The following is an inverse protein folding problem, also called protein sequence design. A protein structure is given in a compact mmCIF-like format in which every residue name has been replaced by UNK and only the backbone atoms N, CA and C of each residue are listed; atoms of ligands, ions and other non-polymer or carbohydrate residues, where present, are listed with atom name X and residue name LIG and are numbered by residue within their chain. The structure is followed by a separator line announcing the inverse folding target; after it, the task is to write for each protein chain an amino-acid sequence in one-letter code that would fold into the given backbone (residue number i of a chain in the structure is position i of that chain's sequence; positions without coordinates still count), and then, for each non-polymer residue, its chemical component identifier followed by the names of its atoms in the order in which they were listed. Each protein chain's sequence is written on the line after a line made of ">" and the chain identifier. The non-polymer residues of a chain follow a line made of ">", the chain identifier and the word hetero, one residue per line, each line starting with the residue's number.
data_IF_410737609415
#
_entry.id   IF_410737609415
#
_cell.length_a   1.000
_cell.length_b   1.000
_cell.length_c   1.000
_cell.angle_alpha   90.00
_cell.angle_beta   90.00
_cell.angle_gamma   90.00
#
_symmetry.space_group_name_H-M   'P 1'
#
loop_
_entity.id
_entity.type
_entity.pdbx_description
1 polymer ?
#
# COMPACT_ATOMS: atom_id res chain seq x y z
N UNK A 1 -1.61 -31.59 -20.57
CA UNK A 1 -0.91 -30.39 -19.72
C UNK A 1 -1.51 -29.30 -20.43
N UNK A 2 -2.36 -28.10 -20.28
CA UNK A 2 -2.46 -26.90 -21.03
C UNK A 2 -0.85 -25.91 -20.44
N UNK A 3 -0.54 -25.41 -22.04
CA UNK A 3 0.80 -24.84 -21.84
C UNK A 3 1.12 -23.49 -21.00
N UNK A 4 2.58 -23.21 -20.90
CA UNK A 4 3.16 -22.47 -20.33
C UNK A 4 3.14 -20.94 -21.15
N UNK A 5 2.28 -20.24 -21.06
CA UNK A 5 2.42 -18.83 -21.74
C UNK A 5 2.06 -17.61 -20.53
N UNK A 6 3.17 -16.55 -20.70
CA UNK A 6 3.11 -15.44 -19.87
C UNK A 6 2.19 -14.54 -19.96
N UNK A 7 1.04 -14.88 -20.40
CA UNK A 7 -0.14 -13.88 -21.05
C UNK A 7 -1.41 -14.64 -20.21
N UNK A 8 -1.32 -15.04 -19.56
CA UNK A 8 -2.32 -15.41 -18.52
C UNK A 8 -2.78 -13.91 -17.73
N UNK A 9 -3.29 -13.36 -18.85
CA UNK A 9 -4.08 -11.70 -18.44
C UNK A 9 -5.02 -12.11 -16.93
N UNK A 10 -4.35 -10.97 -15.77
CA UNK A 10 -5.20 -11.20 -14.73
C UNK A 10 -6.43 -10.58 -14.76
N UNK A 11 -7.64 -10.36 -15.22
CA UNK A 11 -8.62 -10.66 -16.01
C UNK A 11 -9.35 -8.94 -14.66
N UNK A 12 -8.91 -9.74 -13.73
CA UNK A 12 -9.56 -8.68 -11.93
C UNK A 12 -8.37 -7.15 -12.22
N UNK A 13 -7.36 -7.37 -12.30
CA UNK A 13 -6.17 -6.33 -12.74
C UNK A 13 -6.79 -4.80 -13.26
N UNK A 14 -7.58 -4.88 -14.48
CA UNK A 14 -8.14 -3.77 -14.94
C UNK A 14 -9.74 -2.91 -14.02
N UNK A 15 -10.16 -3.93 -13.77
CA UNK A 15 -11.65 -3.35 -12.90
C UNK A 15 -11.06 -3.35 -11.70
N UNK A 16 -9.89 -3.89 -10.68
CA UNK A 16 -9.53 -3.27 -9.90
C UNK A 16 -8.72 -1.74 -9.67
N UNK A 17 -8.51 -1.61 -10.60
CA UNK A 17 -7.65 -0.01 -11.24
C UNK A 17 -8.63 0.90 -11.44
N UNK A 18 -9.45 0.57 -11.99
CA UNK A 18 -10.69 1.50 -12.26
C UNK A 18 -11.57 1.43 -11.04
N UNK A 19 -12.13 0.79 -9.76
CA UNK A 19 -12.19 0.52 -9.11
C UNK A 19 -11.23 1.15 -7.75
N UNK A 20 -9.83 1.26 -7.58
CA UNK A 20 -8.98 2.32 -7.23
C UNK A 20 -9.15 3.63 -7.67
N UNK A 21 -9.29 3.98 -8.99
CA UNK A 21 -8.99 5.52 -9.20
C UNK A 21 -10.31 5.95 -8.66
N UNK A 22 -11.65 5.46 -8.87
CA UNK A 22 -12.85 6.09 -8.32
C UNK A 22 -12.76 6.26 -6.50
N UNK A 23 -11.84 5.00 -6.15
CA UNK A 23 -12.11 5.26 -4.78
C UNK A 23 -11.00 6.55 -4.32
N UNK A 24 -9.99 6.79 -5.08
CA UNK A 24 -9.51 8.47 -4.71
C UNK A 24 -10.54 9.46 -5.15
N UNK A 25 -11.34 9.30 -6.32
CA UNK A 25 -12.73 10.65 -6.67
C UNK A 25 -13.65 10.75 -5.94
N UNK A 26 -13.92 9.62 -5.50
CA UNK A 26 -14.99 9.69 -4.51
C UNK A 26 -14.69 9.74 -2.84
N UNK A 27 -13.63 10.18 -2.29
CA UNK A 27 -13.33 10.58 -1.21
C UNK A 27 -13.17 9.14 -0.07
N UNK A 28 -13.19 7.97 -0.70
CA UNK A 28 -12.92 6.98 0.08
C UNK A 28 -11.13 6.59 0.19
N UNK A 29 -10.54 7.07 -0.77
CA UNK A 29 -8.84 6.55 -0.35
C UNK A 29 -8.53 5.14 -0.75
N UNK A 30 -7.61 5.46 0.01
CA UNK A 30 -7.05 3.52 -0.02
C UNK A 30 -7.97 2.51 0.53
N UNK A 31 -8.89 2.97 1.77
CA UNK A 31 -9.39 2.11 2.01
C UNK A 31 -10.50 1.40 0.85
N UNK A 32 -10.89 2.44 0.17
CA UNK A 32 -12.21 2.13 -0.60
C UNK A 32 -11.09 1.33 -1.94
N UNK A 33 -9.88 1.51 -2.43
CA UNK A 33 -9.01 1.14 -2.85
C UNK A 33 -8.76 -0.15 -2.58
N UNK A 34 -8.39 -0.68 -1.46
CA UNK A 34 -8.73 -2.68 -1.26
C UNK A 34 -9.84 -3.15 -1.41
N UNK A 35 -11.12 -2.55 -0.78
CA UNK A 35 -12.27 -3.04 -0.87
C UNK A 35 -12.72 -3.01 -2.21
N UNK A 36 -12.29 -2.48 -3.50
CA UNK A 36 -11.73 -2.52 -4.86
C UNK A 36 -11.88 -3.16 -5.80
N UNK A 37 -10.29 -3.19 -5.20
CA UNK A 37 -9.39 -4.44 -5.53
C UNK A 37 -9.57 -5.74 -5.26
N UNK A 38 -10.25 -6.50 -3.74
CA UNK A 38 -10.90 -7.27 -3.42
C UNK A 38 -11.92 -7.96 -4.18
N UNK A 39 -13.25 -6.86 -4.07
CA UNK A 39 -14.36 -6.75 -4.98
C UNK A 39 -14.24 -7.24 -6.54
N UNK A 40 -13.31 -6.30 -7.28
CA UNK A 40 -12.81 -6.99 -8.45
C UNK A 40 -12.44 -8.23 -9.01
N UNK A 41 -11.18 -8.39 -8.06
CA UNK A 41 -10.96 -10.16 -7.65
C UNK A 41 -12.03 -11.76 -7.56
N UNK A 42 -13.11 -10.56 -6.88
CA UNK A 42 -13.84 -11.59 -6.54
C UNK A 42 -15.29 -11.44 -8.00
N UNK A 43 -15.53 -10.48 -8.10
CA UNK A 43 -15.81 -10.29 -9.44
C UNK A 43 -15.71 -11.16 -10.44
N UNK A 44 -14.61 -10.64 -11.20
CA UNK A 44 -13.49 -11.30 -12.03
C UNK A 44 -13.37 -13.15 -11.66
N UNK A 45 -13.72 -13.58 -10.40
CA UNK A 45 -13.52 -14.72 -10.77
C UNK A 45 -14.79 -15.71 -10.85
N UNK A 46 -15.77 -15.02 -9.76
CA UNK A 46 -17.40 -15.42 -10.25
C UNK A 46 -17.78 -15.40 -11.84
N UNK A 47 -17.62 -14.90 -12.51
CA UNK A 47 -17.74 -14.83 -13.80
C UNK A 47 -17.30 -15.20 -14.57
N UNK A 48 -15.93 -15.74 -14.34
CA UNK A 48 -14.83 -16.79 -14.90
C UNK A 48 -15.16 -17.94 -14.86
N UNK A 49 -15.87 -18.49 -13.84
CA UNK A 49 -17.14 -19.86 -13.25
C UNK A 49 -18.23 -20.39 -13.35
N UNK A 50 -19.07 -18.71 -14.09
CA UNK A 50 -19.90 -19.44 -14.16
C UNK A 50 -20.63 -18.99 -16.00
N UNK A 51 -19.57 -18.19 -16.04
CA UNK A 51 -19.86 -17.71 -17.99
C UNK A 51 -19.34 -19.23 -19.01
N UNK A 52 -19.77 -20.41 -18.94
CA UNK A 52 -19.90 -21.12 -19.76
C UNK A 52 -20.01 -20.57 -21.36
N UNK A 53 -19.01 -20.39 -22.32
CA UNK A 53 -18.85 -19.99 -23.39
C UNK A 53 -18.42 -21.24 -24.70
N UNK A 54 -19.10 -21.33 -25.63
CA UNK A 54 -18.32 -22.40 -26.41
C UNK A 54 -16.87 -22.08 -27.04
N UNK A 55 -16.37 -22.90 -27.67
CA UNK A 55 -15.11 -22.88 -27.64
C UNK A 55 -14.24 -21.83 -28.38
N UNK A 56 -15.21 -21.02 -29.17
CA UNK A 56 -14.45 -20.05 -30.11
C UNK A 56 -14.52 -19.04 -29.51
N UNK A 57 -14.95 -18.51 -28.52
CA UNK A 57 -15.17 -17.51 -27.18
C UNK A 57 -14.30 -17.37 -26.37
N UNK A 58 -14.11 -18.77 -26.21
CA UNK A 58 -13.02 -18.76 -24.60
C UNK A 58 -11.53 -17.89 -24.37
N UNK A 59 -11.07 -17.54 -26.02
CA UNK A 59 -10.12 -16.52 -25.53
C UNK A 59 -10.86 -15.30 -25.57
N UNK A 60 -11.72 -14.49 -25.87
CA UNK A 60 -12.11 -13.60 -26.27
C UNK A 60 -12.26 -13.41 -24.43
N UNK A 61 -13.02 -14.12 -24.14
CA UNK A 61 -13.69 -14.44 -22.34
C UNK A 61 -12.85 -13.55 -21.65
N UNK A 62 -11.40 -13.45 -21.49
CA UNK A 62 -10.64 -12.98 -20.03
C UNK A 62 -9.99 -11.15 -21.16
N UNK A 63 -10.51 -10.98 -21.92
CA UNK A 63 -9.44 -10.04 -22.72
C UNK A 63 -10.38 -8.70 -22.31
N UNK A 64 -11.60 -8.99 -22.98
CA UNK A 64 -12.92 -8.09 -23.10
C UNK A 64 -14.08 -8.02 -22.09
N UNK A 65 -14.53 -9.40 -21.96
CA UNK A 65 -15.99 -9.78 -21.77
C UNK A 65 -15.93 -9.67 -19.74
N UNK A 66 -14.37 -10.18 -19.11
CA UNK A 66 -14.64 -10.14 -18.09
C UNK A 66 -14.05 -8.97 -17.50
N UNK A 67 -12.97 -8.07 -17.94
CA UNK A 67 -12.48 -6.80 -17.69
C UNK A 67 -14.09 -5.70 -17.64
N UNK A 68 -14.52 -5.99 -18.42
CA UNK A 68 -15.67 -4.96 -18.94
C UNK A 68 -17.36 -4.83 -17.68
N UNK A 69 -17.43 -6.31 -18.03
CA UNK A 69 -18.22 -6.80 -16.58
C UNK A 69 -18.34 -6.24 -15.23
N UNK A 70 -16.82 -6.32 -14.93
CA UNK A 70 -16.33 -6.84 -13.97
C UNK A 70 -15.59 -5.17 -13.63
N UNK A 71 -15.28 -4.29 -14.27
CA UNK A 71 -15.34 -2.95 -13.94
C UNK A 71 -16.94 -2.30 -13.80
N UNK A 72 -17.61 -2.47 -14.80
CA UNK A 72 -18.97 -2.16 -14.53
C UNK A 72 -20.11 -2.38 -13.32
N UNK A 73 -19.54 -3.54 -12.93
CA UNK A 73 -20.01 -3.94 -11.55
C UNK A 73 -19.35 -2.94 -10.60
N UNK A 74 -18.14 -3.08 -10.63
CA UNK A 74 -17.12 -2.91 -9.16
C UNK A 74 -17.03 -1.10 -9.13
N UNK A 75 -17.44 -0.54 -10.39
CA UNK A 75 -17.44 0.92 -10.42
C UNK A 75 -19.20 1.32 -9.85
N UNK A 76 -19.82 0.56 -10.63
CA UNK A 76 -21.38 0.94 -9.58
C UNK A 76 -21.28 0.31 -8.24
N UNK A 77 -20.74 -0.37 -8.01
CA UNK A 77 -20.94 -0.59 -6.37
C UNK A 77 -20.28 -0.07 -5.80
N UNK A 78 -18.85 0.88 -5.94
CA UNK A 78 -17.77 1.83 -5.76
C UNK A 78 -18.86 3.14 -5.44
N UNK A 79 -19.60 3.37 -6.10
CA UNK A 79 -20.27 4.74 -6.41
C UNK A 79 -21.81 4.98 -5.61
N UNK A 80 -22.66 3.48 -5.82
CA UNK A 80 -23.47 4.09 -5.08
C UNK A 80 -23.64 3.45 -3.46
N UNK A 81 -22.84 2.28 -3.61
CA UNK A 81 -23.22 1.64 -1.54
C UNK A 81 -21.67 1.79 -1.14
N UNK A 82 -20.29 1.72 -1.57
CA UNK A 82 -19.40 1.73 -0.84
C UNK A 82 -18.46 2.89 -0.71
N UNK A 83 -18.64 3.73 -1.38
CA UNK A 83 -17.73 5.25 -1.50
C UNK A 83 -18.13 5.89 -0.76
N UNK A 84 -19.30 6.09 -0.27
CA UNK A 84 -19.74 7.59 0.53
C UNK A 84 -19.77 6.77 1.95
N UNK A 85 -20.03 5.80 2.59
CA UNK A 85 -19.84 4.95 3.95
C UNK A 85 -18.53 5.37 4.07
N UNK A 86 -17.59 4.91 3.12
CA UNK A 86 -16.09 4.75 3.70
C UNK A 86 -15.23 6.32 3.04
N UNK A 87 -15.72 6.66 2.85
CA UNK A 87 -15.29 8.36 2.97
C UNK A 87 -15.71 9.03 3.95
N UNK A 88 -17.10 8.72 4.41
CA UNK A 88 -16.97 9.39 5.90
C UNK A 88 -16.29 8.98 6.99
N UNK A 89 -16.05 7.86 6.57
CA UNK A 89 -15.14 7.17 8.60
C UNK A 89 -13.64 7.07 7.85
N UNK A 90 -12.88 7.79 6.61
CA UNK A 90 -12.02 8.08 6.21
C UNK A 90 -12.03 9.26 7.30
N UNK A 91 -13.08 10.45 6.73
CA UNK A 91 -12.72 12.18 7.06
C UNK A 91 -12.75 12.09 9.00
N UNK A 92 -13.87 11.03 9.49
CA UNK A 92 -13.70 11.03 11.08
C UNK A 92 -12.06 10.39 11.25
N UNK A 93 -11.56 9.40 10.71
CA UNK A 93 -10.64 9.16 11.08
C UNK A 93 -9.38 10.83 11.32
N UNK A 94 -10.14 11.11 10.32
CA UNK A 94 -8.69 12.20 9.77
C UNK A 94 -8.97 13.34 10.36
N UNK A 95 -10.36 13.26 10.96
CA UNK A 95 -10.95 14.69 11.61
C UNK A 95 -10.15 14.26 13.21
N UNK A 96 -10.44 13.36 13.83
CA UNK A 96 -9.89 12.70 14.73
C UNK A 96 -8.23 13.11 14.83
N UNK A 97 -7.31 12.50 13.61
CA UNK A 97 -6.29 12.86 13.99
C UNK A 97 -5.62 14.08 13.91
N UNK A 98 -5.90 15.25 13.52
CA UNK A 98 -5.75 16.60 13.13
C UNK A 98 -6.30 16.88 14.67
N UNK A 99 -7.35 17.16 15.03
CA UNK A 99 -7.74 17.41 16.36
C UNK A 99 -7.10 16.93 17.43
N UNK A 100 -6.03 15.95 17.31
CA UNK A 100 -4.89 15.73 18.61
C UNK A 100 -4.03 16.42 19.15
N UNK A 101 -3.66 16.32 20.11
CA UNK A 101 -2.46 17.47 20.74
C UNK A 101 -1.36 16.79 20.59
N UNK A 102 -0.11 17.99 20.58
CA UNK A 102 0.96 17.22 20.33
C UNK A 102 1.33 15.68 21.29
N UNK A 103 0.84 15.99 22.80
CA UNK A 103 1.11 13.99 23.53
C UNK A 103 0.52 13.16 23.08
N UNK A 104 -0.86 13.39 22.31
CA UNK A 104 -1.48 12.30 21.89
C UNK A 104 -0.71 12.01 20.80
N UNK A 105 -0.15 12.66 19.86
CA UNK A 105 0.41 12.66 18.36
C UNK A 105 1.89 12.02 18.51
N UNK A 106 2.28 12.52 20.24
CA UNK A 106 3.57 11.30 20.46
C UNK A 106 3.47 10.11 20.79
N UNK A 107 2.19 9.67 21.31
CA UNK A 107 1.78 8.49 21.66
C UNK A 107 1.43 7.70 20.70
N UNK A 108 0.33 8.17 20.12
CA UNK A 108 0.62 7.29 18.54
C UNK A 108 1.51 7.11 17.42
N UNK A 109 2.51 7.95 17.53
CA UNK A 109 4.04 7.59 16.99
C UNK A 109 4.73 6.40 17.28
N UNK A 110 4.65 6.65 18.85
CA UNK A 110 5.52 5.57 19.43
C UNK A 110 5.06 4.00 19.03
N UNK A 111 3.64 3.96 19.53
CA UNK A 111 2.53 3.00 18.39
C UNK A 111 2.95 2.42 17.59
N UNK A 112 2.55 2.97 16.43
CA UNK A 112 3.12 2.99 15.07
C UNK A 112 4.51 2.55 14.68
N UNK A 113 5.50 3.34 15.72
CA UNK A 113 6.79 2.97 15.54
C UNK A 113 7.30 1.32 16.31
N UNK A 114 6.34 1.00 17.63
CA UNK A 114 6.46 -0.22 18.00
C UNK A 114 6.04 -1.41 17.02
N UNK A 115 4.74 -1.12 16.40
CA UNK A 115 4.42 -2.04 15.43
C UNK A 115 5.07 -2.32 14.06
N UNK A 116 5.77 -1.03 13.58
CA UNK A 116 7.13 -1.74 12.82
C UNK A 116 8.71 -2.44 13.39
N UNK A 117 8.00 -2.00 14.45
CA UNK A 117 9.57 -3.17 14.90
C UNK A 117 9.35 -4.27 15.40
N UNK A 118 8.02 -4.92 15.58
CA UNK A 118 7.88 -5.91 16.33
C UNK A 118 8.47 -7.17 15.40
N UNK A 119 7.63 -7.26 14.04
CA UNK A 119 7.82 -8.53 12.96
C UNK A 119 8.48 -8.26 12.01
N UNK A 120 9.71 -7.46 11.74
CA UNK A 120 10.88 -7.31 11.28
C UNK A 120 10.44 -7.20 9.72
N UNK A 121 9.06 -7.01 9.05
CA UNK A 121 8.43 -6.82 7.72
C UNK A 121 6.98 -8.26 8.04
N UNK A 122 6.84 -9.03 8.99
CA UNK A 122 5.45 -9.50 8.96
C UNK A 122 4.28 -8.54 8.74
N UNK A 123 3.17 -9.73 9.02
CA UNK A 123 1.73 -8.73 9.07
C UNK A 123 1.43 -7.91 10.09
N UNK A 124 1.94 -7.64 11.04
CA UNK A 124 2.00 -6.18 11.70
C UNK A 124 2.85 -5.26 11.18
N UNK A 125 3.66 -5.43 10.63
CA UNK A 125 4.84 -4.32 9.93
C UNK A 125 3.67 -3.69 8.76
N UNK A 126 3.22 -4.40 7.68
CA UNK A 126 2.56 -4.68 6.50
C UNK A 126 1.33 -3.32 7.12
N UNK A 127 0.47 -3.87 8.51
CA UNK A 127 -0.96 -2.78 8.67
C UNK A 127 -0.69 -2.05 9.06
N UNK A 128 0.32 -1.92 9.89
CA UNK A 128 1.22 -0.18 10.25
C UNK A 128 1.17 0.42 8.89
N UNK A 129 1.80 -0.61 8.23
CA UNK A 129 2.59 0.62 6.50
C UNK A 129 1.25 0.56 5.77
N UNK A 130 0.36 0.04 5.36
CA UNK A 130 -1.27 0.38 5.08
C UNK A 130 -1.72 1.39 5.45
N UNK A 131 -1.63 1.67 7.09
CA UNK A 131 -2.73 2.65 7.70
C UNK A 131 -1.60 3.91 7.18
N UNK A 132 -0.79 4.16 7.35
CA UNK A 132 0.06 5.34 7.16
C UNK A 132 0.02 5.75 5.57
N UNK A 133 -0.05 4.84 4.80
CA UNK A 133 -0.47 4.66 3.52
C UNK A 133 -1.99 5.50 3.10
N UNK A 134 -2.78 5.01 4.18
CA UNK A 134 -4.10 5.25 3.92
C UNK A 134 -4.42 6.50 4.14
N UNK A 135 -3.92 7.63 5.21
CA UNK A 135 -3.28 8.64 5.41
C UNK A 135 -3.00 9.63 4.57
N UNK A 136 -2.38 9.25 3.48
CA UNK A 136 -1.63 9.97 2.39
C UNK A 136 -3.17 10.39 1.19
N UNK A 137 -3.62 9.61 1.29
CA UNK A 137 -5.12 10.05 0.06
C UNK A 137 -5.69 11.65 1.35
N UNK A 138 -5.49 11.59 2.49
CA UNK A 138 -6.51 12.50 3.01
C UNK A 138 -5.29 13.42 3.45
N UNK A 139 -4.27 13.67 3.33
CA UNK A 139 -2.82 14.89 3.54
C UNK A 139 -2.58 14.76 4.95
N UNK A 140 -2.72 13.93 5.73
CA UNK A 140 -2.23 13.45 7.26
C UNK A 140 -0.56 13.02 6.70
N UNK A 141 0.11 13.61 6.84
CA UNK A 141 2.06 13.34 6.94
C UNK A 141 2.14 12.94 8.07
N UNK A 142 1.86 13.38 9.25
CA UNK A 142 2.65 12.60 10.68
C UNK A 142 2.41 11.16 11.04
N UNK A 143 1.22 10.64 10.62
CA UNK A 143 1.64 9.07 10.99
C UNK A 143 2.53 8.60 9.93
N UNK A 144 2.55 8.73 8.61
CA UNK A 144 3.57 8.20 7.71
C UNK A 144 5.02 8.86 8.16
N UNK A 145 4.92 9.45 8.25
CA UNK A 145 6.51 10.15 8.98
C UNK A 145 6.81 9.13 9.46
N UNK A 146 6.07 9.24 10.89
CA UNK A 146 6.73 8.39 12.15
C UNK A 146 6.88 6.38 11.89
N UNK A 147 5.62 6.41 11.24
CA UNK A 147 5.84 5.73 9.90
C UNK A 147 7.43 5.06 9.60
N UNK A 148 7.87 5.86 8.66
CA UNK A 148 9.12 5.98 7.72
C UNK A 148 10.21 6.04 8.95
N UNK A 149 10.06 6.63 9.82
CA UNK A 149 11.46 6.85 10.79
C UNK A 149 11.90 5.88 11.57
N UNK A 150 10.73 5.48 12.21
CA UNK A 150 10.95 3.69 12.56
C UNK A 150 10.77 2.78 12.16
N UNK A 151 10.33 2.34 10.68
CA UNK A 151 10.68 1.59 10.19
C UNK A 151 12.27 1.37 9.45
N UNK A 152 12.88 2.26 9.97
CA UNK A 152 14.44 2.53 9.80
C UNK A 152 15.56 1.92 11.19
N UNK A 153 14.83 1.63 11.99
CA UNK A 153 15.41 1.39 13.01
C UNK A 153 15.67 -0.14 13.52
N UNK A 154 14.85 -0.59 13.30
CA UNK A 154 15.46 -2.50 13.05
C UNK A 154 16.47 -2.80 11.62
N UNK A 155 16.68 -2.38 11.08
CA UNK A 155 18.00 -2.89 10.32
C UNK A 155 18.93 -1.75 10.54
N UNK A 156 18.97 -0.57 10.99
CA UNK A 156 20.18 -0.11 11.60
C UNK A 156 20.55 -0.30 13.46
N UNK A 157 19.64 -1.07 14.02
CA UNK A 157 19.84 -1.78 15.17
C UNK A 157 20.29 -3.04 15.31
N UNK A 158 19.98 -4.06 14.05
CA UNK A 158 20.67 -5.30 13.71
C UNK A 158 22.16 -4.85 13.05
N UNK A 159 22.02 -4.15 12.35
CA UNK A 159 24.06 -3.59 11.71
C UNK A 159 24.86 -3.20 12.84
N UNK A 160 24.52 -2.50 13.75
CA UNK A 160 24.84 -1.95 14.68
C UNK A 160 25.25 -3.34 15.36
N UNK A 161 24.12 -4.05 15.99
CA UNK A 161 24.55 -4.96 16.80
C UNK A 161 25.47 -6.03 16.36
N UNK A 162 25.53 -6.24 14.87
CA UNK A 162 25.99 -7.45 14.22
C UNK A 162 27.55 -6.42 14.13
N UNK A 163 28.05 -5.60 14.42
CA UNK A 163 29.22 -4.60 14.69
C UNK A 163 29.85 -4.92 16.07
N UNK A 164 28.72 -4.33 17.11
CA UNK A 164 29.41 -4.61 18.32
C UNK A 164 29.75 -5.92 18.64
N UNK A 165 28.44 -7.21 18.68
CA UNK A 165 28.49 -8.32 19.08
C UNK A 165 28.96 -9.26 18.25
N UNK A 166 30.14 -9.20 16.96
CA UNK A 166 29.84 -10.24 16.13
C UNK A 166 30.46 -11.54 16.64
N UNK A 167 30.92 -11.50 18.26
CA UNK A 167 30.69 -13.03 18.73
C UNK A 167 30.18 -13.76 18.82
N UNK A 168 28.88 -13.66 19.02
CA UNK A 168 27.38 -13.82 19.14
C UNK A 168 26.67 -13.92 18.25
N UNK A 169 27.12 -13.68 16.89
CA UNK A 169 26.48 -14.07 15.47
C UNK A 169 27.07 -15.04 14.53
N UNK A 170 26.53 -15.56 13.94
CA UNK A 170 26.94 -16.93 13.34
C UNK A 170 27.74 -16.30 11.70
N UNK A 171 28.42 -16.76 10.88
CA UNK A 171 29.32 -15.90 9.91
C UNK A 171 27.82 -15.97 8.94
N UNK A 172 27.56 -16.86 8.75
CA UNK A 172 26.22 -16.86 7.94
C UNK A 172 25.11 -15.22 7.55
N UNK A 173 24.97 -14.79 9.13
CA UNK A 173 24.09 -13.67 9.78
C UNK A 173 25.14 -12.55 9.85
N UNK A 174 26.61 -12.60 9.86
CA UNK A 174 27.52 -11.58 9.78
C UNK A 174 27.70 -11.16 8.41
N UNK A 175 27.62 -12.24 7.46
CA UNK A 175 28.05 -11.85 6.23
C UNK A 175 26.70 -11.28 5.53
N UNK A 176 25.50 -11.71 5.88
CA UNK A 176 24.02 -11.31 5.90
C UNK A 176 23.90 -9.51 5.96
N UNK A 177 24.40 -9.30 7.24
CA UNK A 177 24.26 -7.74 8.20
C UNK A 177 25.30 -6.85 7.83
N UNK A 178 26.81 -7.46 7.70
CA UNK A 178 28.33 -6.81 7.95
C UNK A 178 28.45 -6.39 5.98
N UNK A 179 28.20 -7.38 5.16
CA UNK A 179 28.65 -6.85 3.68
C UNK A 179 28.08 -6.12 3.08
N UNK A 180 26.44 -6.22 3.66
CA UNK A 180 25.87 -4.71 3.33
C UNK A 180 25.75 -4.03 4.05
N UNK A 181 26.18 -3.59 5.25
CA UNK A 181 25.55 -2.21 6.04
C UNK A 181 25.93 -1.01 5.32
N UNK A 182 27.11 -1.00 4.21
CA UNK A 182 27.51 0.15 3.67
C UNK A 182 26.55 0.08 2.37
N UNK A 183 26.30 -0.88 1.71
CA UNK A 183 25.25 -1.22 0.57
C UNK A 183 23.49 -1.39 0.69
N UNK A 184 23.32 -1.16 2.24
CA UNK A 184 22.04 -1.00 3.26
C UNK A 184 21.53 0.03 3.51
N UNK A 185 22.96 1.01 4.05
CA UNK A 185 23.00 2.85 4.40
C UNK A 185 22.90 2.92 2.92
N UNK A 186 23.39 2.54 2.07
CA UNK A 186 23.24 3.30 0.26
C UNK A 186 21.90 2.67 0.05
N UNK A 187 21.46 2.04 -0.05
CA UNK A 187 20.16 1.25 -0.13
C UNK A 187 19.07 1.73 0.27
N UNK A 188 18.91 2.06 1.53
CA UNK A 188 18.30 2.88 2.40
C UNK A 188 18.37 4.02 2.63
N UNK A 189 19.51 4.84 2.04
CA UNK A 189 19.49 6.25 0.98
C UNK A 189 18.76 6.05 -0.18
N UNK A 190 18.96 4.95 -1.18
CA UNK A 190 17.98 5.06 -2.46
C UNK A 190 16.65 4.87 -2.37
N UNK A 191 16.23 3.91 -1.17
CA UNK A 191 14.34 3.46 -1.04
C UNK A 191 14.41 4.54 -0.33
N UNK A 192 14.73 5.18 0.82
CA UNK A 192 14.20 6.86 1.25
C UNK A 192 14.63 7.31 0.20
N UNK A 193 15.35 8.26 -0.32
CA UNK A 193 15.32 8.82 -1.57
C UNK A 193 14.23 8.26 -2.59
N UNK A 194 13.83 6.83 -2.94
CA UNK A 194 12.81 6.72 -4.14
C UNK A 194 11.37 7.35 -3.24
N UNK A 195 11.24 6.39 -2.07
CA UNK A 195 9.97 6.61 -1.72
C UNK A 195 9.38 8.05 -0.65
N UNK A 196 10.55 8.86 -0.20
CA UNK A 196 10.75 10.22 0.17
C UNK A 196 10.60 10.97 -0.88
N UNK A 197 11.54 11.07 -1.99
CA UNK A 197 11.02 11.82 -2.95
C UNK A 197 9.85 11.72 -3.58
N UNK A 198 9.09 10.25 -3.31
CA UNK A 198 7.94 10.21 -4.11
C UNK A 198 6.81 10.95 -2.87
N UNK A 199 7.15 11.33 -1.88
CA UNK A 199 6.09 11.79 -1.03
C UNK A 199 6.82 13.61 -1.06
N UNK A 200 8.54 13.62 -1.15
CA UNK A 200 8.60 14.95 -1.34
C UNK A 200 8.05 15.66 -2.88
N UNK A 201 8.24 15.05 -3.40
CA UNK A 201 7.62 15.14 -5.15
C UNK A 201 6.13 15.70 -5.12
N UNK A 202 5.21 14.36 -4.21
CA UNK A 202 3.82 14.95 -4.36
C UNK A 202 3.97 16.32 -3.30
N UNK A 203 3.99 16.54 -2.15
CA UNK A 203 4.28 17.40 -1.03
C UNK A 203 4.71 18.48 -1.85
N UNK A 204 5.79 18.90 -2.57
CA UNK A 204 6.33 19.94 -3.23
C UNK A 204 5.53 20.15 -4.50
N UNK A 205 4.65 19.17 -5.44
CA UNK A 205 4.04 19.50 -6.91
C UNK A 205 2.83 20.28 -5.71
N UNK A 206 2.62 20.03 -4.90
CA UNK A 206 0.98 20.69 -4.29
C UNK A 206 1.43 22.24 -3.64
N UNK A 207 2.49 22.24 -3.11
CA UNK A 207 2.80 23.47 -2.39
C UNK A 207 3.02 24.12 -3.51
N UNK A 208 4.08 23.82 -4.33
CA UNK A 208 4.10 24.89 -5.84
C UNK A 208 2.93 25.07 -6.53
N UNK A 209 1.97 23.96 -6.05
CA UNK A 209 0.39 24.68 -7.37
C UNK A 209 -0.37 25.51 -6.13
N UNK A 210 0.23 25.65 -5.14
CA UNK A 210 -0.23 26.46 -4.24
C UNK A 210 0.04 27.65 -4.04
N UNK A 211 1.52 27.89 -4.49
CA UNK A 211 2.05 29.12 -4.76
C UNK A 211 1.75 29.86 -6.04
N UNK A 212 1.23 28.88 -7.11
CA UNK A 212 1.00 29.33 -8.48
C UNK A 212 -0.38 30.09 -8.52
N UNK A 213 -1.30 30.01 -7.38
CA UNK A 213 -2.91 30.71 -7.21
C UNK A 213 -2.87 32.20 -7.05
#
# INVERSE_FOLDING_TARGET
>A
MPSPLPIRRRPGLTPGLIGGMLAVSTGSGFIGGIIAGFLAGYIAKLISTQLKLPQSMEALKPILIIPLISSLVVGLAMIYLIGKPVAGILDGLTHWLQTMGTANAVLLGAILGGMMCTDMGGPVNKAAYAFGVGLLSTQTYGPMAAIMAAGMVPPLAMGLATMVARRKFDKAQQEAVAKPLWYLVCALFRKVQFRLLLVIRCVCYRAVSLVGR
#
